data_IF_830785959448
#
_entry.id   IF_830785959448
#
_cell.length_a   1.000
_cell.length_b   1.000
_cell.length_c   1.000
_cell.angle_alpha   90.00
_cell.angle_beta   90.00
_cell.angle_gamma   90.00
#
_symmetry.space_group_name_H-M   'P 1'
#
loop_
_entity.id
_entity.type
_entity.pdbx_description
1 polymer ?
#
# COMPACT_ATOMS: atom_id res chain seq x y z
N UNK A 1 7.30 -43.21 -61.99
CA UNK A 1 6.10 -42.21 -61.18
C UNK A 1 5.40 -43.14 -60.13
N UNK A 2 5.73 -42.46 -59.28
CA UNK A 2 5.48 -42.87 -57.89
C UNK A 2 4.73 -41.91 -57.00
N UNK A 3 3.15 -42.34 -56.75
CA UNK A 3 2.45 -41.30 -55.60
C UNK A 3 3.30 -41.45 -54.39
N UNK A 4 3.56 -39.61 -54.16
CA UNK A 4 3.70 -39.38 -51.98
C UNK A 4 2.53 -39.65 -51.78
N UNK A 5 2.64 -40.35 -50.84
CA UNK A 5 2.01 -40.58 -49.44
C UNK A 5 1.70 -39.82 -48.10
N UNK A 6 0.25 -39.30 -48.14
CA UNK A 6 0.04 -37.69 -47.14
C UNK A 6 -0.29 -38.16 -46.15
N UNK A 7 0.78 -38.30 -44.97
CA UNK A 7 0.66 -38.49 -43.42
C UNK A 7 -0.49 -36.99 -42.61
N UNK A 8 -1.37 -37.58 -42.23
CA UNK A 8 -2.24 -36.72 -41.18
C UNK A 8 -1.63 -36.61 -40.44
N UNK A 9 -1.10 -35.22 -39.77
CA UNK A 9 -0.92 -34.41 -38.97
C UNK A 9 -1.34 -34.21 -37.89
N UNK A 10 -1.66 -35.51 -36.72
CA UNK A 10 -2.87 -35.50 -35.75
C UNK A 10 -2.75 -33.83 -34.69
N UNK A 11 -4.00 -33.27 -35.12
CA UNK A 11 -3.23 -31.70 -34.32
C UNK A 11 -3.82 -31.98 -32.81
N UNK A 12 -2.71 -31.40 -31.85
CA UNK A 12 -2.36 -31.48 -30.66
C UNK A 12 -3.39 -30.51 -30.31
N UNK A 13 -4.27 -30.97 -29.40
CA UNK A 13 -4.67 -29.86 -28.94
C UNK A 13 -4.11 -29.06 -27.70
N UNK A 14 -4.18 -27.63 -27.56
CA UNK A 14 -3.52 -27.03 -25.99
C UNK A 14 -4.86 -27.65 -24.93
N UNK A 15 -4.03 -28.21 -24.04
CA UNK A 15 -4.31 -28.11 -22.94
C UNK A 15 -4.87 -26.95 -22.34
N UNK A 16 -5.94 -26.34 -22.01
CA UNK A 16 -6.36 -25.27 -21.33
C UNK A 16 -5.62 -24.81 -19.98
N UNK A 17 -4.44 -24.11 -20.24
CA UNK A 17 -3.81 -24.37 -18.68
C UNK A 17 -4.95 -23.30 -17.48
N UNK A 18 -5.37 -24.20 -16.58
CA UNK A 18 -6.07 -23.32 -15.53
C UNK A 18 -5.34 -21.98 -15.21
N UNK A 19 -5.71 -20.95 -15.45
CA UNK A 19 -5.25 -19.10 -15.32
C UNK A 19 -6.06 -19.43 -13.82
N UNK A 20 -5.86 -19.82 -12.85
CA UNK A 20 -5.73 -19.70 -11.46
C UNK A 20 -5.60 -18.41 -10.86
N UNK A 21 -6.39 -17.31 -10.99
CA UNK A 21 -6.38 -15.99 -10.98
C UNK A 21 -6.32 -15.92 -9.79
N UNK A 22 -5.50 -15.77 -9.23
CA UNK A 22 -4.95 -15.89 -7.30
C UNK A 22 -5.54 -14.15 -7.07
N UNK A 23 -6.66 -14.33 -6.64
CA UNK A 23 -7.39 -13.05 -5.92
C UNK A 23 -7.08 -12.68 -5.09
N UNK A 24 -6.15 -11.05 -5.01
CA UNK A 24 -5.37 -10.50 -4.01
C UNK A 24 -6.28 -10.97 -2.78
N UNK A 25 -5.62 -11.12 -1.99
CA UNK A 25 -6.41 -11.02 -0.61
C UNK A 25 -7.12 -10.32 -0.19
N UNK A 26 -8.37 -10.44 -0.23
CA UNK A 26 -10.06 -9.55 -0.41
C UNK A 26 -10.10 -8.78 0.97
N UNK A 27 -8.79 -8.55 1.79
CA UNK A 27 -8.59 -7.84 3.04
C UNK A 27 -8.68 -6.73 3.16
N UNK A 28 -8.85 -5.75 1.44
CA UNK A 28 -8.99 -4.34 1.69
C UNK A 28 -9.99 -3.94 0.81
N UNK A 29 -10.73 -4.82 0.45
CA UNK A 29 -12.07 -4.37 -0.22
C UNK A 29 -13.19 -3.71 0.23
N UNK A 30 -13.61 -4.25 1.64
CA UNK A 30 -14.75 -3.77 2.30
C UNK A 30 -14.56 -2.39 2.54
N UNK A 31 -13.94 -1.23 2.42
CA UNK A 31 -13.99 -0.02 2.85
C UNK A 31 -14.25 0.77 1.76
N UNK A 32 -14.64 0.60 0.58
CA UNK A 32 -15.23 1.68 -0.18
C UNK A 32 -16.33 1.92 -0.58
N UNK A 33 -17.53 1.01 0.28
CA UNK A 33 -19.10 1.15 -0.08
C UNK A 33 -19.58 1.28 1.79
N UNK A 34 -19.66 2.82 1.75
CA UNK A 34 -20.64 4.14 2.09
C UNK A 34 -20.25 5.73 2.10
N UNK A 35 -21.17 6.20 1.24
CA UNK A 35 -20.55 7.11 1.37
C UNK A 35 -20.89 8.67 0.20
N UNK A 36 -22.31 8.23 -0.53
CA UNK A 36 -23.14 9.34 -1.25
C UNK A 36 -24.54 10.16 -0.63
N UNK A 37 -23.96 10.86 0.18
CA UNK A 37 -24.87 11.61 0.50
C UNK A 37 -24.50 13.22 0.24
N UNK A 38 -25.37 13.54 -0.82
CA UNK A 38 -25.61 14.90 -1.71
C UNK A 38 -25.84 15.80 -0.64
N UNK A 39 -25.08 17.24 -0.25
CA UNK A 39 -25.90 17.88 0.33
C UNK A 39 -24.98 19.31 0.05
N UNK A 40 -25.77 20.15 -0.64
CA UNK A 40 -25.58 21.29 -1.32
C UNK A 40 -25.86 22.06 -0.18
N UNK A 41 -24.89 23.13 0.40
CA UNK A 41 -24.64 24.52 1.59
C UNK A 41 -24.18 25.26 1.02
N UNK A 42 -24.56 26.46 0.84
CA UNK A 42 -23.58 27.59 -0.02
C UNK A 42 -23.16 28.40 1.33
N UNK A 43 -21.94 28.69 0.90
CA UNK A 43 -21.66 29.97 1.71
C UNK A 43 -21.13 30.05 3.14
N UNK A 44 -19.48 30.47 3.64
CA UNK A 44 -19.32 31.46 4.42
C UNK A 44 -17.33 30.88 4.51
N UNK A 45 -17.03 32.15 4.14
CA UNK A 45 -15.44 32.25 3.88
C UNK A 45 -15.03 31.76 5.36
N UNK A 46 -14.61 30.86 5.81
CA UNK A 46 -13.60 30.94 7.56
C UNK A 46 -12.33 31.62 7.24
N UNK A 47 -11.89 32.35 8.38
CA UNK A 47 -10.59 32.87 8.87
C UNK A 47 -9.58 31.69 8.52
N UNK A 48 -8.37 31.61 7.66
CA UNK A 48 -7.33 30.60 7.71
C UNK A 48 -6.55 30.54 8.85
N UNK A 49 -7.05 29.07 9.58
CA UNK A 49 -5.99 28.97 11.25
C UNK A 49 -4.88 28.97 10.73
N UNK A 50 -4.09 29.73 11.50
CA UNK A 50 -2.61 30.20 11.31
C UNK A 50 -1.92 28.64 12.22
N UNK A 51 -0.57 28.63 11.27
CA UNK A 51 0.41 28.02 11.25
C UNK A 51 0.26 27.03 12.49
N UNK A 52 -0.06 25.35 12.48
CA UNK A 52 -0.13 24.92 13.71
C UNK A 52 1.58 24.49 13.71
N UNK A 53 2.23 24.83 14.95
CA UNK A 53 3.67 24.59 14.79
C UNK A 53 3.83 22.97 14.79
N UNK A 54 5.08 23.18 14.17
CA UNK A 54 6.19 22.26 13.73
C UNK A 54 6.01 20.86 15.49
N UNK A 55 5.50 20.08 14.93
CA UNK A 55 5.37 18.94 16.02
C UNK A 55 6.83 18.63 15.93
N UNK A 56 7.52 18.48 16.72
CA UNK A 56 9.05 17.63 17.21
C UNK A 56 8.41 16.22 16.21
N UNK A 57 9.65 15.73 15.26
CA UNK A 57 9.75 14.58 15.20
C UNK A 57 10.27 13.25 16.05
N UNK A 58 9.32 13.35 17.08
CA UNK A 58 8.98 11.94 17.62
C UNK A 58 9.46 10.87 17.13
N UNK A 59 10.23 10.18 17.33
CA UNK A 59 10.68 9.26 16.76
C UNK A 59 9.77 7.87 17.66
N UNK A 60 8.93 7.02 16.44
CA UNK A 60 7.79 6.62 16.13
C UNK A 60 8.53 5.05 17.22
N UNK A 61 7.96 5.57 18.01
CA UNK A 61 8.28 4.04 19.00
C UNK A 61 7.73 2.79 18.77
N UNK A 62 7.94 1.83 17.93
CA UNK A 62 7.88 0.68 17.25
C UNK A 62 7.58 -0.69 18.28
N UNK A 63 6.70 -1.34 18.41
CA UNK A 63 6.94 -1.89 19.81
C UNK A 63 8.11 -2.86 19.83
N UNK A 64 8.06 -3.34 21.21
CA UNK A 64 9.15 -3.92 21.36
C UNK A 64 9.15 -5.31 20.84
N UNK A 65 9.83 -6.12 20.34
CA UNK A 65 10.07 -7.01 19.36
C UNK A 65 8.98 -7.44 18.10
N UNK A 66 8.42 -6.42 17.56
CA UNK A 66 8.35 -5.94 16.33
C UNK A 66 9.00 -6.17 15.17
N UNK A 67 8.71 -7.25 14.15
CA UNK A 67 9.42 -7.45 12.91
C UNK A 67 9.56 -6.48 11.93
N UNK A 68 8.84 -5.19 11.88
CA UNK A 68 8.75 -4.01 11.07
C UNK A 68 9.54 -3.55 11.25
N UNK A 69 10.42 -3.06 10.24
CA UNK A 69 11.60 -2.02 10.06
C UNK A 69 11.09 -0.96 8.75
N UNK A 70 10.33 0.04 9.32
CA UNK A 70 10.52 1.08 8.41
C UNK A 70 11.65 1.88 8.18
N UNK A 71 12.23 1.93 6.88
CA UNK A 71 13.79 2.72 6.36
C UNK A 71 13.33 4.37 6.44
N UNK A 72 14.14 5.06 7.10
CA UNK A 72 14.47 6.15 7.60
C UNK A 72 14.07 7.13 6.10
N UNK A 73 13.45 7.64 5.99
CA UNK A 73 13.07 8.72 4.75
C UNK A 73 13.86 9.98 4.77
N UNK A 74 14.18 10.18 3.46
CA UNK A 74 14.65 11.32 2.82
C UNK A 74 13.49 12.32 2.45
N UNK A 75 12.83 12.78 3.11
CA UNK A 75 11.69 14.03 2.57
C UNK A 75 11.89 14.81 1.60
N UNK A 76 13.26 15.14 1.20
CA UNK A 76 13.89 16.02 0.14
C UNK A 76 12.98 14.36 -1.33
N UNK A 77 13.60 13.59 -1.03
CA UNK A 77 13.08 12.58 -2.17
C UNK A 77 11.99 11.98 -2.17
N UNK A 78 11.17 12.40 -3.04
CA UNK A 78 9.88 11.62 -2.81
C UNK A 78 9.73 9.83 -3.27
N UNK A 79 10.94 9.11 -3.53
CA UNK A 79 10.94 8.20 -3.96
C UNK A 79 11.36 7.19 -2.31
N UNK A 80 12.11 7.74 -1.80
CA UNK A 80 12.48 7.60 -0.43
C UNK A 80 10.98 7.60 0.57
N UNK A 81 9.95 8.38 0.20
CA UNK A 81 9.32 8.87 1.29
C UNK A 81 8.15 7.73 0.69
N UNK A 82 8.24 7.12 -0.42
CA UNK A 82 7.17 6.56 -0.68
C UNK A 82 7.67 4.81 -0.13
N UNK A 83 8.82 4.89 -0.64
CA UNK A 83 9.36 3.43 -0.33
C UNK A 83 8.64 3.30 1.11
N UNK A 84 9.66 4.27 1.80
CA UNK A 84 9.12 3.81 3.54
C UNK A 84 7.84 4.16 3.94
N UNK A 85 6.92 4.94 3.27
CA UNK A 85 5.13 4.74 3.71
C UNK A 85 5.09 3.28 3.21
N UNK A 86 5.15 2.61 1.89
CA UNK A 86 4.85 1.67 1.50
C UNK A 86 5.42 0.55 3.06
N UNK A 87 6.52 0.03 3.15
CA UNK A 87 7.10 -0.51 4.45
C UNK A 87 6.00 -0.70 5.33
N UNK A 88 5.82 1.14 6.20
CA UNK A 88 5.26 1.04 7.25
C UNK A 88 3.46 0.21 7.15
N UNK A 89 3.16 0.70 5.76
CA UNK A 89 1.90 0.76 5.39
C UNK A 89 1.38 -0.59 5.51
N UNK A 90 2.21 -1.65 4.49
CA UNK A 90 1.81 -2.89 4.25
C UNK A 90 2.60 -3.97 4.98
N UNK A 91 3.36 -3.63 5.69
CA UNK A 91 3.48 -4.80 6.72
C UNK A 91 2.95 -4.57 7.94
N UNK A 92 3.19 -5.83 8.38
CA UNK A 92 2.13 -6.18 9.91
C UNK A 92 2.85 -7.70 10.68
N UNK A 93 2.81 -7.38 11.46
CA UNK A 93 3.38 -7.98 12.91
C UNK A 93 2.35 -8.47 14.07
N UNK A 94 1.49 -9.13 13.68
CA UNK A 94 0.36 -9.26 14.30
C UNK A 94 0.77 -9.72 15.74
N UNK A 95 1.78 -10.62 15.65
CA UNK A 95 2.37 -11.23 16.62
C UNK A 95 2.47 -9.87 18.04
N UNK A 96 3.47 -9.04 17.78
CA UNK A 96 4.31 -7.92 18.39
C UNK A 96 3.35 -6.74 18.42
N UNK A 97 2.68 -6.17 17.29
CA UNK A 97 2.35 -5.43 16.88
C UNK A 97 0.81 -5.27 17.40
N UNK A 98 0.13 -3.80 17.77
CA UNK A 98 -1.37 -3.20 18.49
C UNK A 98 -2.17 -3.44 17.11
N UNK A 99 -3.16 -3.23 17.15
CA UNK A 99 -4.04 -2.82 16.07
C UNK A 99 -3.74 -1.44 15.87
N UNK A 100 -4.06 -0.99 14.36
CA UNK A 100 -3.29 0.60 14.29
C UNK A 100 -1.29 1.23 14.91
N UNK A 101 -0.77 0.30 14.62
CA UNK A 101 0.95 0.34 14.86
C UNK A 101 0.92 1.12 13.76
N UNK A 102 0.34 0.65 12.47
CA UNK A 102 0.60 0.95 11.01
C UNK A 102 0.74 2.46 10.64
N UNK A 103 -0.32 2.61 11.77
CA UNK A 103 -0.91 4.78 11.64
C UNK A 103 0.10 5.53 12.26
N UNK A 104 0.50 5.17 13.48
CA UNK A 104 1.54 6.02 13.55
C UNK A 104 2.83 5.79 13.18
N UNK A 105 3.66 4.29 12.26
CA UNK A 105 4.51 4.38 11.82
C UNK A 105 4.32 5.14 10.41
N UNK A 106 2.92 5.33 9.48
CA UNK A 106 2.67 6.05 8.28
C UNK A 106 2.33 7.75 8.54
N UNK A 107 1.75 8.28 9.91
CA UNK A 107 1.71 9.64 10.94
C UNK A 107 2.57 10.83 9.78
N UNK A 108 4.04 10.63 9.65
CA UNK A 108 5.32 11.35 9.88
C UNK A 108 5.17 11.21 8.07
N UNK A 109 4.84 10.50 7.19
CA UNK A 109 5.06 10.13 6.16
C UNK A 109 3.97 10.93 5.04
N UNK A 110 2.59 11.04 5.62
CA UNK A 110 1.94 11.15 5.72
C UNK A 110 0.95 12.84 5.06
N UNK A 111 0.03 13.04 4.48
CA UNK A 111 -0.88 14.82 4.64
C UNK A 111 -2.12 13.95 6.00
N UNK A 112 -1.79 15.25 6.81
CA UNK A 112 -3.17 14.78 7.81
C UNK A 112 -4.89 14.34 7.11
N UNK A 113 -4.85 14.33 5.49
CA UNK A 113 -6.03 14.32 5.26
C UNK A 113 -6.40 12.65 5.13
N UNK A 114 -4.92 11.76 4.24
CA UNK A 114 -4.60 10.39 4.25
C UNK A 114 -4.17 9.99 5.20
N UNK A 115 -4.35 10.52 6.26
CA UNK A 115 -4.08 9.84 8.10
C UNK A 115 -5.01 9.82 8.46
N UNK A 116 -6.04 10.68 8.00
CA UNK A 116 -7.61 10.34 8.44
C UNK A 116 -8.17 8.73 7.50
N UNK A 117 -7.98 9.27 6.68
CA UNK A 117 -8.51 8.14 6.18
C UNK A 117 -8.60 6.79 6.55
N UNK A 118 -6.83 6.54 6.49
CA UNK A 118 -6.04 5.43 6.99
C UNK A 118 -6.53 4.76 8.17
N UNK A 119 -6.72 5.84 9.15
CA UNK A 119 -7.54 5.59 10.27
C UNK A 119 -9.13 5.27 10.73
N UNK A 120 -9.52 5.32 9.40
CA UNK A 120 -10.76 5.12 9.48
C UNK A 120 -10.93 3.26 8.36
N UNK A 121 -9.83 2.94 8.02
CA UNK A 121 -9.60 1.66 7.56
C UNK A 121 -8.47 0.72 8.12
N UNK A 122 -8.95 0.52 9.82
CA UNK A 122 -8.28 -0.15 10.54
C UNK A 122 -8.92 -1.03 10.86
N UNK A 123 -8.80 -2.60 10.56
CA UNK A 123 -9.23 -3.89 10.75
C UNK A 123 -9.96 -3.84 11.86
N UNK A 124 -11.13 -4.02 11.81
CA UNK A 124 -12.21 -4.53 13.20
C UNK A 124 -11.19 -5.49 14.12
N UNK A 125 -11.33 -5.36 15.59
CA UNK A 125 -11.44 -6.18 16.53
C UNK A 125 -10.72 -7.62 16.42
N UNK A 126 -12.13 -8.25 16.08
CA UNK A 126 -12.10 -9.86 15.69
C UNK A 126 -11.30 -9.63 14.75
N UNK A 127 -11.15 -9.07 13.63
CA UNK A 127 -10.38 -9.34 12.42
C UNK A 127 -8.82 -9.67 12.88
N UNK A 128 -8.61 -8.53 13.94
CA UNK A 128 -6.81 -8.42 14.67
C UNK A 128 -6.70 -9.98 14.90
N UNK A 129 -7.82 -10.13 15.70
CA UNK A 129 -7.89 -11.56 16.75
C UNK A 129 -7.67 -12.45 16.29
N UNK A 130 -8.38 -12.62 14.94
CA UNK A 130 -7.89 -13.53 13.64
C UNK A 130 -6.24 -13.94 13.14
N UNK A 131 -5.98 -12.49 12.62
CA UNK A 131 -4.27 -12.64 12.92
C UNK A 131 -3.39 -12.93 13.33
N UNK A 132 -3.89 -12.49 14.76
CA UNK A 132 -3.33 -12.92 16.07
C UNK A 132 -2.96 -14.59 16.72
N UNK A 133 -3.90 -15.11 16.06
CA UNK A 133 -3.83 -16.52 16.35
C UNK A 133 -3.26 -17.38 15.09
N UNK A 134 -3.59 -16.79 13.83
CA UNK A 134 -2.59 -17.07 12.51
C UNK A 134 -1.42 -17.19 12.91
N UNK A 135 -0.57 -16.14 14.18
CA UNK A 135 0.54 -15.66 14.35
C UNK A 135 1.45 -15.46 12.84
N UNK A 136 0.32 -13.70 12.56
CA UNK A 136 0.36 -13.82 10.96
C UNK A 136 1.75 -12.47 10.82
N UNK A 137 2.73 -12.77 10.42
CA UNK A 137 3.63 -11.45 10.08
C UNK A 137 3.88 -11.52 8.57
N UNK A 138 3.17 -10.65 8.03
CA UNK A 138 3.69 -10.11 6.74
C UNK A 138 4.73 -9.03 6.68
N UNK A 139 5.68 -9.00 5.84
CA UNK A 139 6.65 -8.22 5.81
C UNK A 139 6.83 -7.65 4.33
N UNK A 140 7.11 -6.46 3.76
CA UNK A 140 7.42 -6.00 2.48
C UNK A 140 8.42 -5.32 2.63
N UNK A 141 9.19 -6.02 1.17
CA UNK A 141 10.64 -5.09 0.94
C UNK A 141 10.63 -4.31 -0.13
N UNK A 142 10.53 -3.35 -0.23
CA UNK A 142 10.75 -2.76 -1.55
C UNK A 142 11.71 -3.07 -2.68
N UNK A 143 11.64 -3.12 -3.85
CA UNK A 143 12.72 -3.16 -5.05
C UNK A 143 12.75 -2.47 -5.84
N UNK A 144 11.38 -1.88 -6.13
CA UNK A 144 12.08 -0.26 -7.07
C UNK A 144 10.55 0.68 -6.88
N UNK A 145 11.07 1.90 -7.19
CA UNK A 145 10.08 2.57 -7.02
C UNK A 145 10.57 3.63 -8.14
N UNK A 146 9.46 3.80 -9.11
CA UNK A 146 9.20 4.60 -10.86
C UNK A 146 7.84 5.25 -10.40
N UNK A 147 8.20 6.14 -11.67
CA UNK A 147 6.64 6.47 -12.24
C UNK A 147 5.58 5.82 -13.34
N UNK A 148 4.50 5.56 -12.81
CA UNK A 148 3.91 4.83 -13.33
C UNK A 148 3.44 5.14 -14.78
N UNK A 149 3.38 4.19 -15.71
CA UNK A 149 3.26 4.47 -16.97
C UNK A 149 1.63 4.91 -17.04
N UNK A 150 1.81 6.11 -17.74
CA UNK A 150 0.64 7.26 -18.25
C UNK A 150 0.29 8.19 -16.78
N UNK A 151 1.34 8.34 -16.07
CA UNK A 151 1.06 8.94 -14.98
C UNK A 151 1.29 10.62 -15.69
N UNK A 152 0.39 11.27 -15.23
CA UNK A 152 1.06 12.81 -15.59
C UNK A 152 2.25 12.88 -15.46
N UNK A 153 2.46 14.04 -16.25
CA UNK A 153 3.80 14.93 -16.01
C UNK A 153 4.32 15.05 -14.61
N UNK A 154 5.56 15.40 -14.28
CA UNK A 154 5.80 15.65 -12.20
C UNK A 154 5.39 17.14 -12.38
N UNK A 155 4.95 17.68 -11.71
CA UNK A 155 4.91 18.96 -11.41
C UNK A 155 5.79 19.26 -10.18
N UNK A 156 6.00 20.50 -9.66
CA UNK A 156 7.12 21.02 -8.73
C UNK A 156 6.82 20.39 -7.64
N UNK A 157 5.63 20.18 -7.48
CA UNK A 157 4.92 20.03 -5.44
C UNK A 157 3.95 18.65 -5.82
N UNK A 158 4.05 17.88 -7.13
CA UNK A 158 3.09 16.98 -6.98
C UNK A 158 4.01 15.93 -7.72
N UNK A 159 4.02 14.49 -7.34
CA UNK A 159 4.49 13.59 -8.01
C UNK A 159 3.64 12.37 -8.18
N UNK A 160 3.49 11.39 -8.97
CA UNK A 160 3.10 10.12 -8.80
C UNK A 160 3.75 8.67 -8.82
N UNK A 161 4.43 7.64 -8.04
CA UNK A 161 5.29 6.97 -7.98
C UNK A 161 4.41 5.46 -7.74
N UNK A 162 5.22 4.60 -8.51
CA UNK A 162 4.16 2.93 -8.30
C UNK A 162 5.60 2.37 -7.54
N UNK A 163 5.35 2.11 -6.16
CA UNK A 163 6.07 1.15 -5.69
C UNK A 163 6.24 -0.13 -5.93
N UNK A 164 6.89 -1.06 -6.11
CA UNK A 164 6.92 -2.48 -6.77
C UNK A 164 7.79 -3.12 -4.95
N UNK A 165 7.37 -4.34 -4.57
CA UNK A 165 8.18 -4.47 -3.53
C UNK A 165 7.69 -6.42 -3.85
N UNK A 166 8.43 -6.94 -2.50
CA UNK A 166 8.50 -8.78 -1.93
C UNK A 166 7.67 -8.42 -0.70
N UNK A 167 6.50 -9.26 -0.62
CA UNK A 167 5.75 -9.72 0.13
C UNK A 167 6.06 -11.09 0.60
N UNK A 168 6.57 -11.15 2.46
CA UNK A 168 7.26 -12.28 2.15
C UNK A 168 5.64 -12.72 3.96
N UNK A 169 5.10 -13.36 3.73
CA UNK A 169 3.62 -13.55 5.05
C UNK A 169 4.19 -14.91 5.73
N UNK A 170 4.17 -15.36 6.64
CA UNK A 170 4.40 -16.31 7.93
C UNK A 170 3.03 -16.39 8.56
N UNK A 171 2.81 -17.50 8.88
CA UNK A 171 1.64 -17.65 9.51
C UNK A 171 2.11 -19.05 10.40
N UNK A 172 1.16 -19.30 11.31
CA UNK A 172 1.28 -20.71 11.80
C UNK A 172 1.31 -22.16 10.77
N UNK A 173 0.44 -21.90 9.49
CA UNK A 173 0.13 -22.76 8.45
C UNK A 173 1.41 -22.60 7.41
N UNK A 174 2.61 -21.90 7.64
CA UNK A 174 3.26 -21.94 6.38
C UNK A 174 4.02 -20.55 6.13
N UNK A 175 4.71 -20.29 5.44
CA UNK A 175 5.35 -19.41 5.20
C UNK A 175 5.44 -19.23 3.34
N UNK A 176 4.64 -17.82 3.31
CA UNK A 176 4.54 -17.70 1.12
C UNK A 176 5.27 -16.27 1.05
N UNK A 177 5.27 -16.38 -0.33
CA UNK A 177 6.22 -15.12 -0.99
C UNK A 177 5.06 -14.65 -1.81
N UNK A 178 4.94 -13.38 -2.31
CA UNK A 178 4.47 -12.70 -3.46
C UNK A 178 5.14 -11.51 -4.03
N UNK A 179 4.70 -10.94 -5.14
CA UNK A 179 4.84 -10.00 -5.77
C UNK A 179 3.71 -8.86 -5.26
N UNK A 180 3.92 -7.73 -5.27
CA UNK A 180 3.48 -6.49 -4.20
C UNK A 180 3.52 -5.39 -4.97
N UNK A 181 2.66 -4.35 -4.96
CA UNK A 181 2.48 -2.95 -5.15
C UNK A 181 1.50 -1.99 -4.95
N UNK A 182 1.89 -0.96 -5.12
CA UNK A 182 1.16 0.03 -4.81
C UNK A 182 1.28 1.50 -5.52
N UNK A 183 0.51 2.42 -6.09
CA UNK A 183 0.75 3.54 -6.71
C UNK A 183 0.54 4.41 -5.58
N UNK A 184 1.42 5.89 -5.35
CA UNK A 184 0.96 6.49 -4.71
C UNK A 184 0.93 7.95 -5.00
N UNK A 185 0.09 8.88 -4.86
CA UNK A 185 0.27 10.11 -4.89
C UNK A 185 1.35 10.94 -4.01
N UNK A 186 2.40 12.00 -4.33
CA UNK A 186 2.96 12.37 -3.31
C UNK A 186 2.76 13.90 -3.29
N UNK A 187 2.69 15.04 -2.56
CA UNK A 187 2.75 16.11 -2.42
C UNK A 187 3.78 16.92 -1.98
N UNK A 188 4.35 17.78 -1.89
CA UNK A 188 5.34 19.03 -1.30
C UNK A 188 4.67 19.62 -0.68
N UNK A 189 4.81 19.67 1.05
CA UNK A 189 4.72 20.63 1.73
C UNK A 189 5.69 21.15 2.57
N UNK A 190 5.95 22.50 3.09
CA UNK A 190 6.93 23.20 3.40
C UNK A 190 8.29 22.28 3.23
N UNK A 191 8.79 21.93 2.08
CA UNK A 191 9.68 21.40 1.71
C UNK A 191 9.72 20.08 1.59
N UNK A 192 8.71 19.20 2.25
CA UNK A 192 9.12 17.94 2.42
C UNK A 192 8.20 17.34 1.62
N UNK A 193 8.22 16.39 1.32
CA UNK A 193 7.64 15.09 0.48
C UNK A 193 6.30 14.42 1.23
N UNK A 194 5.48 14.40 1.15
CA UNK A 194 4.33 13.85 1.93
C UNK A 194 3.23 12.77 0.98
N UNK A 195 3.10 11.57 1.70
CA UNK A 195 2.09 10.56 0.46
C UNK A 195 0.58 11.09 1.00
N UNK A 196 -0.01 11.95 -0.06
CA UNK A 196 -1.19 12.57 -0.30
C UNK A 196 -2.42 11.37 -0.47
N UNK A 197 -2.32 10.22 -1.65
CA UNK A 197 -3.02 9.41 -1.48
C UNK A 197 -2.67 8.06 -1.86
N UNK A 198 -3.51 7.21 -2.05
CA UNK A 198 -3.08 5.81 -2.48
C UNK A 198 -3.80 5.50 -3.55
N UNK A 199 -3.49 4.67 -4.25
CA UNK A 199 -4.71 4.75 -5.67
C UNK A 199 -4.13 3.37 -6.18
N UNK A 200 -5.57 2.56 -6.10
CA UNK A 200 -5.22 1.05 -6.94
C UNK A 200 -6.27 0.62 -8.40
N UNK A 201 -5.55 0.20 -9.11
CA UNK A 201 -5.44 0.16 -10.40
C UNK A 201 -5.71 -1.18 -10.71
#
# INVERSE_FOLDING_TARGET
MTPCKTVPVRGSRPEAAGNTRQRPAAWLAAVLAAGLVTGCAAGAASPHPAAAGERPASGIAVPAGSQVRVPRPDYVRPASVAAAFYVAWASTDAVHDQPGTYLALCAPLVTAALERQLGAGQPAPAAWQVMRRARLVSLVRVRSVTPPDGAPAPAPDVVYLRVYATRVTTTSAGRQVSGDGVTVKLTRSGGRWLVSAVLFY
#
